data_IF_380510039788
#
_entry.id   IF_380510039788
#
_cell.length_a   1.000
_cell.length_b   1.000
_cell.length_c   1.000
_cell.angle_alpha   90.00
_cell.angle_beta   90.00
_cell.angle_gamma   90.00
#
_symmetry.space_group_name_H-M   'P 1'
#
loop_
_entity.id
_entity.type
_entity.pdbx_description
1 polymer ?
#
# COMPACT_ATOMS: atom_id res chain seq x y z
N UNK A 1 17.51 -11.63 5.52
CA UNK A 1 16.61 -11.60 4.21
C UNK A 1 15.75 -11.03 4.08
N UNK A 2 15.42 -9.80 3.10
CA UNK A 2 14.44 -9.15 3.06
C UNK A 2 13.00 -9.74 3.30
N UNK A 3 11.94 -9.44 3.76
CA UNK A 3 10.38 -9.97 4.14
C UNK A 3 9.45 -9.20 3.43
N UNK A 4 8.79 -9.93 3.22
CA UNK A 4 7.33 -9.15 2.94
C UNK A 4 6.26 -9.68 5.00
N UNK A 5 5.93 -8.74 5.58
CA UNK A 5 4.98 -8.65 6.04
C UNK A 5 3.09 -8.42 5.93
N UNK A 6 2.99 -9.21 7.13
CA UNK A 6 1.51 -9.74 6.48
C UNK A 6 0.47 -9.16 7.85
N UNK A 7 -0.26 -8.80 7.85
CA UNK A 7 -1.42 -9.03 9.20
C UNK A 7 -2.29 -9.27 9.47
N UNK A 8 -2.39 -10.41 10.14
CA UNK A 8 -3.12 -11.26 9.89
C UNK A 8 -4.29 -11.78 11.87
N UNK A 9 -6.00 -11.56 11.32
CA UNK A 9 -6.50 -11.36 12.34
C UNK A 9 -7.73 -12.37 12.44
N UNK A 10 -7.78 -13.38 11.51
CA UNK A 10 -8.64 -14.70 10.98
C UNK A 10 -9.78 -13.79 10.51
N UNK A 11 -9.79 -12.50 9.87
CA UNK A 11 -10.62 -12.02 9.05
C UNK A 11 -10.93 -12.38 7.69
N UNK A 12 -11.74 -12.26 6.97
CA UNK A 12 -11.83 -12.50 5.46
C UNK A 12 -10.56 -11.97 4.96
N UNK A 13 -10.88 -10.91 5.07
CA UNK A 13 -10.18 -9.27 4.26
C UNK A 13 -8.49 -9.69 4.96
N UNK A 14 -8.22 -10.18 6.20
CA UNK A 14 -6.44 -10.98 6.83
C UNK A 14 -6.18 -12.13 5.91
N UNK A 15 -7.43 -12.68 5.54
CA UNK A 15 -6.89 -14.38 4.64
C UNK A 15 -6.65 -13.95 3.06
N UNK A 16 -7.78 -12.98 2.34
CA UNK A 16 -6.93 -12.04 1.75
C UNK A 16 -5.78 -11.60 1.24
N UNK A 17 -5.47 -11.02 2.28
CA UNK A 17 -4.23 -10.25 2.47
C UNK A 17 -2.88 -11.09 2.35
N UNK A 18 -3.48 -12.26 3.40
CA UNK A 18 -2.49 -13.24 2.84
C UNK A 18 -2.09 -14.30 1.51
N UNK A 19 -2.97 -14.33 0.87
CA UNK A 19 -3.10 -15.07 -0.43
C UNK A 19 -2.17 -13.74 -1.44
N UNK A 20 -2.78 -12.28 -1.59
CA UNK A 20 -2.02 -11.65 -2.18
C UNK A 20 -0.21 -11.36 -1.83
N UNK A 21 -0.13 -12.09 0.15
CA UNK A 21 1.30 -11.53 0.08
C UNK A 21 2.43 -12.65 -0.09
N UNK A 22 1.85 -13.92 -0.15
CA UNK A 22 2.21 -15.11 -1.19
C UNK A 22 2.55 -14.73 -2.32
N UNK A 23 1.95 -14.49 -3.53
CA UNK A 23 1.98 -14.44 -5.00
C UNK A 23 2.93 -12.98 -4.90
N UNK A 24 2.99 -11.99 -3.98
CA UNK A 24 3.90 -10.89 -4.17
C UNK A 24 5.39 -11.20 -3.53
N UNK A 25 5.18 -12.07 -2.20
CA UNK A 25 6.81 -12.79 -1.85
C UNK A 25 7.44 -14.29 -2.55
N UNK A 26 6.56 -14.39 -3.54
CA UNK A 26 6.81 -15.65 -4.21
C UNK A 26 7.53 -14.80 -5.87
N UNK A 27 7.18 -13.55 -6.41
CA UNK A 27 7.40 -12.69 -7.47
C UNK A 27 8.92 -12.54 -6.61
N UNK A 28 8.52 -11.38 -5.63
CA UNK A 28 9.75 -10.73 -4.91
C UNK A 28 11.14 -11.47 -4.72
N UNK A 29 10.70 -13.12 -4.49
CA UNK A 29 11.56 -14.24 -4.13
C UNK A 29 12.12 -13.45 -2.64
N UNK A 30 11.40 -13.25 -1.43
CA UNK A 30 11.62 -12.75 -0.29
C UNK A 30 10.42 -13.62 0.51
N UNK A 31 11.03 -14.07 2.04
CA UNK A 31 10.17 -14.47 2.80
C UNK A 31 8.66 -13.77 3.09
N UNK A 32 8.14 -14.31 3.66
CA UNK A 32 6.61 -14.05 4.46
C UNK A 32 6.66 -14.22 5.72
N UNK A 33 6.38 -13.61 6.49
CA UNK A 33 5.98 -13.09 7.92
C UNK A 33 4.56 -12.85 8.26
N UNK A 34 3.99 -14.23 8.98
CA UNK A 34 2.82 -13.17 8.90
C UNK A 34 2.57 -12.94 10.34
N UNK A 35 2.02 -11.80 11.11
CA UNK A 35 1.71 -11.10 12.59
C UNK A 35 0.34 -11.10 13.02
N UNK A 36 0.49 -11.96 14.06
CA UNK A 36 -1.04 -11.97 14.83
C UNK A 36 -0.79 -11.52 15.81
N UNK A 37 -1.58 -10.41 16.56
CA UNK A 37 -1.42 -9.35 17.40
C UNK A 37 -2.76 -10.02 18.40
N UNK A 38 -2.56 -10.22 19.38
CA UNK A 38 -3.29 -10.76 20.57
C UNK A 38 -3.36 -9.77 21.25
N UNK A 39 -4.54 -9.58 22.22
CA UNK A 39 -5.04 -9.03 23.36
C UNK A 39 -3.73 -9.81 24.60
N UNK A 40 -3.98 -8.96 25.91
CA UNK A 40 -3.55 -9.71 26.69
C UNK A 40 -3.79 -10.78 27.07
N UNK A 41 -5.33 -10.90 27.62
CA UNK A 41 -6.06 -12.04 27.83
C UNK A 41 -6.49 -13.18 26.77
N UNK A 42 -5.93 -12.91 25.53
CA UNK A 42 -6.38 -14.02 24.79
C UNK A 42 -5.12 -15.14 24.87
N UNK A 43 -5.84 -16.46 24.87
CA UNK A 43 -5.28 -17.95 25.04
C UNK A 43 -4.75 -17.78 23.22
N UNK A 44 -3.14 -18.38 23.97
CA UNK A 44 -2.01 -18.16 22.48
C UNK A 44 -2.18 -19.45 21.57
N UNK A 45 -2.69 -20.18 22.64
CA UNK A 45 -2.89 -22.06 21.75
C UNK A 45 -3.95 -22.18 20.78
N UNK A 46 -4.77 -21.49 20.73
CA UNK A 46 -6.12 -21.73 19.75
C UNK A 46 -5.11 -20.66 18.42
N UNK A 47 -5.12 -19.73 18.86
CA UNK A 47 -4.38 -19.08 17.76
C UNK A 47 -3.15 -19.28 17.53
N UNK A 48 -2.27 -20.20 17.56
CA UNK A 48 -1.04 -20.87 17.13
C UNK A 48 -1.23 -22.05 16.29
N UNK A 49 -2.76 -22.83 17.17
CA UNK A 49 -2.95 -23.77 15.96
C UNK A 49 -3.91 -23.64 14.89
N UNK A 50 -4.44 -22.54 14.73
CA UNK A 50 -5.15 -22.16 13.74
C UNK A 50 -4.16 -21.37 12.76
N UNK A 51 -3.11 -20.41 13.16
CA UNK A 51 -2.22 -19.93 12.16
C UNK A 51 -1.12 -21.32 11.62
N UNK A 52 -0.66 -22.10 12.47
CA UNK A 52 -0.19 -23.24 11.90
C UNK A 52 -0.83 -24.06 10.56
N UNK A 53 -2.37 -24.71 11.08
CA UNK A 53 -3.56 -25.05 10.18
C UNK A 53 -3.64 -24.21 8.67
N UNK A 54 -3.53 -23.04 8.67
CA UNK A 54 -3.45 -22.17 7.68
C UNK A 54 -2.16 -21.99 6.82
N UNK A 55 -1.34 -22.23 7.37
CA UNK A 55 0.77 -22.29 7.10
C UNK A 55 0.23 -23.47 6.00
N UNK A 56 0.04 -24.65 6.81
CA UNK A 56 -0.14 -26.07 6.58
C UNK A 56 -0.95 -26.17 4.97
N UNK A 57 -1.93 -25.45 5.05
CA UNK A 57 -3.16 -25.30 3.61
C UNK A 57 -2.31 -24.87 2.35
N UNK A 58 -1.67 -23.32 2.74
CA UNK A 58 -0.90 -22.85 1.40
C UNK A 58 0.49 -23.45 1.76
N UNK A 59 1.09 -24.17 2.15
CA UNK A 59 2.33 -24.49 1.77
C UNK A 59 3.08 -24.28 0.42
N UNK A 60 2.19 -25.85 -0.60
CA UNK A 60 2.24 -25.98 -1.38
C UNK A 60 2.41 -24.63 -2.84
N UNK A 61 1.67 -23.62 -2.16
CA UNK A 61 1.79 -22.00 -2.74
C UNK A 61 3.27 -21.09 -2.94
N UNK A 62 4.53 -21.94 -1.84
CA UNK A 62 5.13 -21.62 -1.76
C UNK A 62 6.68 -21.77 -2.88
N UNK A 63 6.73 -20.44 -3.86
CA UNK A 63 8.01 -21.22 -4.42
C UNK A 63 9.55 -20.83 -3.94
N UNK A 64 9.67 -21.94 -3.56
CA UNK A 64 11.38 -21.69 -2.23
C UNK A 64 11.40 -20.23 -1.36
N UNK A 65 10.49 -19.62 -1.01
CA UNK A 65 10.38 -19.17 0.07
C UNK A 65 9.70 -19.51 1.15
N UNK A 66 10.01 -18.57 2.72
CA UNK A 66 10.08 -19.20 3.87
C UNK A 66 8.70 -18.79 3.95
N UNK A 67 7.74 -18.57 4.80
CA UNK A 67 6.67 -18.79 5.58
C UNK A 67 6.93 -18.67 6.82
N UNK A 68 6.91 -17.94 7.82
CA UNK A 68 6.99 -17.72 9.04
C UNK A 68 5.92 -16.86 9.64
N UNK A 69 5.71 -17.16 11.38
CA UNK A 69 5.14 -16.19 11.98
C UNK A 69 5.01 -15.81 13.03
N UNK A 70 4.65 -14.93 13.90
CA UNK A 70 4.87 -14.22 14.87
C UNK A 70 3.32 -13.96 15.87
N UNK A 71 3.45 -14.51 16.80
CA UNK A 71 2.11 -14.00 17.86
C UNK A 71 2.68 -12.70 18.31
N UNK A 72 2.14 -11.49 18.72
CA UNK A 72 2.63 -10.42 19.48
C UNK A 72 1.80 -10.12 20.54
N UNK A 73 1.74 -9.06 21.41
CA UNK A 73 0.79 -8.87 22.54
C UNK A 73 0.94 -6.82 22.74
N UNK A 74 -0.27 -6.58 22.12
CA UNK A 74 -0.35 -4.82 22.37
C UNK A 74 -1.03 -4.41 21.54
N UNK A 75 -0.70 -3.25 20.95
CA UNK A 75 -1.77 -2.22 20.30
C UNK A 75 -1.04 -2.82 18.20
N UNK A 76 -2.43 -3.25 17.87
CA UNK A 76 -1.40 -4.08 16.31
C UNK A 76 -0.88 -2.78 15.55
N UNK A 77 -0.76 -1.72 15.19
CA UNK A 77 -0.11 -1.07 14.44
C UNK A 77 1.29 -0.80 15.60
N UNK A 78 1.25 -0.61 16.50
CA UNK A 78 2.60 -0.40 16.78
C UNK A 78 3.14 -1.85 16.82
N UNK A 79 3.01 -2.92 17.06
CA UNK A 79 3.47 -4.16 16.95
C UNK A 79 3.54 -4.98 15.47
N UNK A 80 2.57 -4.24 14.59
CA UNK A 80 3.39 -4.74 13.49
C UNK A 80 4.66 -3.74 12.71
N UNK A 81 4.38 -2.50 12.95
CA UNK A 81 5.82 -1.60 12.77
C UNK A 81 6.78 -1.75 13.01
N UNK A 82 6.47 -2.28 14.61
CA UNK A 82 7.89 -2.86 14.98
C UNK A 82 8.25 -4.13 14.41
N UNK A 83 7.32 -5.34 14.06
CA UNK A 83 7.93 -6.70 13.87
C UNK A 83 8.53 -6.24 12.47
N UNK A 84 8.34 -5.27 11.67
CA UNK A 84 8.55 -5.01 10.47
C UNK A 84 9.86 -4.14 10.56
N UNK A 85 10.25 -3.97 11.61
CA UNK A 85 11.77 -3.47 11.27
C UNK A 85 12.50 -4.48 12.16
N UNK A 86 12.30 -5.55 12.84
CA UNK A 86 12.57 -6.73 13.49
C UNK A 86 13.24 -7.72 11.89
N UNK A 87 12.35 -7.64 11.44
CA UNK A 87 12.54 -8.85 10.34
C UNK A 87 13.15 -8.07 8.73
N UNK A 88 13.39 -6.74 8.98
CA UNK A 88 13.49 -5.96 7.67
C UNK A 88 12.56 -6.05 6.58
N UNK A 89 11.52 -5.92 7.24
CA UNK A 89 10.36 -5.71 6.06
C UNK A 89 10.44 -4.68 4.80
N UNK A 90 10.28 -5.18 3.46
CA UNK A 90 10.41 -4.11 2.48
C UNK A 90 8.94 -4.07 2.36
N UNK A 91 7.63 -4.50 3.03
CA UNK A 91 6.15 -4.32 2.27
C UNK A 91 5.30 -4.85 3.72
N UNK A 92 4.72 -4.19 4.20
CA UNK A 92 3.05 -4.41 5.11
C UNK A 92 2.39 -4.59 4.23
N UNK A 93 1.48 -5.66 4.10
CA UNK A 93 -0.16 -6.35 3.89
C UNK A 93 -0.84 -6.62 5.07
N UNK A 94 -1.80 -5.42 4.85
CA UNK A 94 -3.18 -5.40 5.86
C UNK A 94 -4.49 -5.69 4.71
N UNK A 95 -5.51 -5.81 5.62
CA UNK A 95 -6.85 -6.12 5.49
C UNK A 95 -7.27 -5.17 5.61
N UNK A 96 -7.95 -3.81 4.86
CA UNK A 96 -9.06 -2.72 5.41
C UNK A 96 -10.32 -2.69 6.56
N UNK A 97 -10.35 -4.16 6.90
CA UNK A 97 -11.46 -4.25 7.58
C UNK A 97 -10.49 -5.12 8.76
N UNK A 98 -10.79 -5.39 9.73
CA UNK A 98 -10.70 -6.49 10.74
C UNK A 98 -12.09 -7.47 11.03
N UNK A 99 -11.95 -8.35 12.17
CA UNK A 99 -12.90 -9.13 12.46
C UNK A 99 -14.24 -8.52 13.46
N UNK A 100 -14.30 -6.99 13.47
CA UNK A 100 -14.95 -5.92 14.35
C UNK A 100 -15.91 -5.48 13.21
N UNK A 101 -16.18 -5.90 11.97
CA UNK A 101 -17.11 -5.60 10.76
C UNK A 101 -17.96 -4.30 10.38
N UNK A 102 -17.95 -3.68 11.56
CA UNK A 102 -18.80 -2.28 11.78
C UNK A 102 -19.16 -1.75 11.01
N UNK A 103 -18.28 -1.06 10.03
CA UNK A 103 -18.67 -0.32 9.20
C UNK A 103 -17.82 -0.62 7.54
N UNK A 104 -18.72 -0.64 6.92
CA UNK A 104 -18.03 -1.34 5.28
C UNK A 104 -17.35 0.18 4.73
N UNK A 105 -17.31 1.37 4.88
CA UNK A 105 -17.08 2.28 4.66
C UNK A 105 -15.78 3.50 4.89
N UNK A 106 -15.46 2.60 5.98
CA UNK A 106 -14.62 3.24 6.65
C UNK A 106 -13.08 2.76 7.04
N UNK A 107 -11.94 2.78 6.42
CA UNK A 107 -10.94 2.15 7.38
C UNK A 107 -10.88 1.64 8.43
N UNK A 108 -10.29 0.67 8.70
CA UNK A 108 -10.08 -0.05 10.19
C UNK A 108 -9.03 1.13 10.94
N UNK A 109 -9.26 1.10 12.04
CA UNK A 109 -8.61 2.09 13.09
C UNK A 109 -6.92 1.87 13.25
N UNK A 110 -6.83 0.28 13.17
CA UNK A 110 -5.47 -0.21 13.11
C UNK A 110 -4.84 -0.06 11.89
N UNK A 111 -5.75 -0.08 10.62
CA UNK A 111 -4.78 -0.42 9.36
C UNK A 111 -4.65 0.88 9.11
N UNK A 112 -5.63 1.93 9.16
CA UNK A 112 -4.95 3.76 9.48
C UNK A 112 -3.78 3.60 10.55
N UNK A 113 -3.82 3.47 11.32
CA UNK A 113 -2.40 4.03 12.37
C UNK A 113 -1.58 3.03 11.62
N UNK A 114 -1.48 1.69 11.27
CA UNK A 114 -0.21 1.01 10.88
C UNK A 114 -0.01 1.56 9.37
N UNK A 115 -0.72 2.51 8.61
CA UNK A 115 -0.35 3.16 7.60
C UNK A 115 0.53 4.75 8.08
N UNK A 116 0.22 5.01 9.01
CA UNK A 116 0.46 6.01 9.27
C UNK A 116 2.11 6.22 10.21
N UNK A 117 2.01 5.22 10.93
CA UNK A 117 2.95 5.18 11.60
C UNK A 117 4.45 3.87 10.93
N UNK A 118 3.86 3.62 9.63
CA UNK A 118 5.13 2.83 8.82
C UNK A 118 6.07 3.55 8.47
N UNK A 119 7.06 2.54 8.42
CA UNK A 119 8.38 3.47 7.84
C UNK A 119 8.50 3.15 6.27
N UNK A 120 7.84 1.64 5.85
CA UNK A 120 7.53 1.21 4.59
C UNK A 120 6.75 0.94 4.35
N UNK A 121 6.33 0.59 3.18
CA UNK A 121 5.16 0.44 2.06
C UNK A 121 4.39 0.09 2.76
N UNK A 122 2.61 0.21 2.42
CA UNK A 122 1.41 -0.91 2.96
C UNK A 122 0.50 -0.58 2.20
N UNK A 123 0.74 -1.88 1.81
CA UNK A 123 -0.53 -2.41 0.88
C UNK A 123 -1.72 -2.63 1.69
N UNK A 124 -3.19 -2.11 1.38
CA UNK A 124 -4.28 -2.70 1.82
C UNK A 124 -4.92 -3.62 1.08
N UNK A 125 -5.81 -4.36 1.48
CA UNK A 125 -7.02 -4.71 0.61
C UNK A 125 -8.34 -4.85 1.39
N UNK A 126 -9.26 -4.71 0.17
CA UNK A 126 -10.38 -5.02 0.56
C UNK A 126 -11.11 -6.39 0.65
N UNK A 127 -11.98 -6.62 0.99
CA UNK A 127 -12.68 -7.96 1.10
C UNK A 127 -13.27 -8.14 0.12
N UNK A 128 -13.69 -7.10 -1.12
CA UNK A 128 -14.93 -7.34 -2.14
C UNK A 128 -13.38 -7.21 -3.21
N UNK A 129 -12.26 -7.11 -3.32
CA UNK A 129 -11.55 -7.33 -4.56
C UNK A 129 -11.04 -8.48 -5.06
N UNK A 130 -11.19 -9.02 -6.42
CA UNK A 130 -10.97 -10.05 -7.08
C UNK A 130 -9.71 -10.72 -7.31
N UNK A 131 -8.80 -11.47 -6.54
CA UNK A 131 -7.82 -12.19 -6.62
C UNK A 131 -7.37 -13.04 -8.03
N UNK A 132 -7.78 -12.95 -8.55
CA UNK A 132 -8.15 -13.97 -9.75
C UNK A 132 -7.23 -12.68 -11.29
N UNK A 133 -7.08 -11.91 -10.95
CA UNK A 133 -6.73 -10.78 -11.76
C UNK A 133 -5.22 -10.60 -11.43
N UNK A 134 -4.37 -10.37 -12.44
CA UNK A 134 -3.40 -9.88 -12.01
C UNK A 134 -3.23 -8.43 -12.58
N UNK A 135 -2.23 -7.94 -11.33
CA UNK A 135 -2.11 -6.24 -11.30
C UNK A 135 -1.28 -5.83 -12.98
N UNK A 136 -2.76 -5.74 -13.66
CA UNK A 136 -1.93 -5.39 -15.08
C UNK A 136 -1.86 -4.09 -15.22
N UNK A 137 -3.14 -3.12 -14.50
CA UNK A 137 -2.70 -1.41 -14.61
C UNK A 137 -2.84 -0.62 -12.98
N UNK A 138 -1.78 -0.15 -12.64
CA UNK A 138 -1.65 0.59 -12.23
C UNK A 138 -1.95 2.29 -11.80
N UNK A 139 -2.47 3.00 -11.26
CA UNK A 139 -2.50 4.23 -11.42
C UNK A 139 -1.33 4.75 -10.40
N UNK A 140 -0.73 6.19 -10.78
CA UNK A 140 0.42 6.83 -9.69
C UNK A 140 -0.53 8.09 -10.44
N UNK A 141 -1.04 8.79 -9.36
CA UNK A 141 -0.94 10.11 -9.44
C UNK A 141 0.22 11.08 -8.83
N UNK A 142 -0.29 12.36 -9.66
CA UNK A 142 1.18 12.96 -9.67
C UNK A 142 0.48 14.17 -9.73
N UNK A 143 0.53 14.77 -8.48
CA UNK A 143 -0.18 16.35 -8.25
C UNK A 143 1.15 17.35 -8.34
N UNK A 144 0.92 18.65 -7.75
CA UNK A 144 2.16 19.72 -7.44
C UNK A 144 2.63 19.33 -6.21
N UNK A 145 2.45 18.76 -5.47
CA UNK A 145 3.44 18.47 -4.12
C UNK A 145 4.28 18.04 -4.24
N UNK A 146 5.88 18.37 -3.66
CA UNK A 146 7.47 18.29 -3.72
C UNK A 146 7.53 16.83 -3.95
N UNK A 147 6.88 16.08 -3.10
CA UNK A 147 7.45 14.69 -2.48
C UNK A 147 6.21 14.01 -3.33
N UNK A 148 5.34 14.54 -4.27
CA UNK A 148 4.47 13.62 -4.74
C UNK A 148 4.99 12.21 -5.74
N UNK A 149 6.09 12.25 -6.48
CA UNK A 149 6.94 11.48 -7.19
C UNK A 149 7.52 10.31 -6.17
N UNK A 150 8.30 10.42 -5.15
CA UNK A 150 8.81 9.57 -4.26
C UNK A 150 7.80 8.24 -4.07
N UNK A 151 6.91 7.89 -4.49
CA UNK A 151 6.11 7.15 -4.96
C UNK A 151 6.66 5.94 -6.18
N UNK A 152 7.03 6.78 -6.86
CA UNK A 152 7.52 6.19 -8.64
C UNK A 152 8.26 5.21 -8.32
N UNK A 153 9.63 5.27 -7.87
CA UNK A 153 10.58 3.97 -7.81
C UNK A 153 9.74 2.42 -7.14
N UNK A 154 9.10 2.71 -6.29
CA UNK A 154 7.96 1.80 -5.41
C UNK A 154 6.90 1.07 -6.64
N UNK A 155 6.30 1.90 -7.28
CA UNK A 155 5.19 1.74 -8.07
C UNK A 155 6.04 0.75 -9.26
N UNK A 156 7.13 1.77 -9.90
CA UNK A 156 8.19 0.69 -11.09
C UNK A 156 8.32 -0.87 -10.31
N UNK A 157 9.10 -0.73 -9.32
CA UNK A 157 9.33 -1.76 -9.05
C UNK A 157 7.99 -3.16 -8.90
N UNK A 158 6.71 -2.46 -8.51
CA UNK A 158 5.89 -3.36 -9.01
C UNK A 158 4.95 -3.78 -10.26
N UNK A 159 5.16 -2.68 -11.42
CA UNK A 159 5.02 -2.69 -12.31
C UNK A 159 6.00 -3.81 -12.84
N UNK A 160 7.29 -3.52 -12.81
CA UNK A 160 8.23 -4.83 -13.53
C UNK A 160 8.22 -6.17 -12.79
N UNK A 161 7.47 -6.30 -11.32
CA UNK A 161 7.11 -8.13 -10.89
C UNK A 161 5.78 -8.37 -11.23
N UNK A 162 5.03 -7.53 -11.84
CA UNK A 162 3.76 -8.34 -12.58
C UNK A 162 3.65 -7.79 -14.17
N UNK A 163 4.50 -7.14 -14.63
CA UNK A 163 4.57 -7.32 -15.96
C UNK A 163 3.64 -6.10 -16.06
N UNK A 164 2.86 -4.96 -15.26
CA UNK A 164 1.91 -4.09 -15.52
C UNK A 164 2.51 -2.72 -16.33
N UNK A 165 1.25 -2.06 -16.95
CA UNK A 165 1.54 -0.96 -17.27
C UNK A 165 0.88 0.27 -16.27
N UNK A 166 2.27 1.14 -16.26
CA UNK A 166 1.93 1.85 -14.88
C UNK A 166 1.34 3.29 -15.54
N UNK A 167 -0.14 3.78 -15.27
CA UNK A 167 -1.17 5.01 -15.68
C UNK A 167 -0.44 6.16 -14.89
N UNK A 168 0.31 7.14 -15.27
CA UNK A 168 0.97 8.26 -14.80
C UNK A 168 -0.52 9.32 -14.87
N UNK A 169 -0.47 9.50 -13.61
CA UNK A 169 -1.67 10.28 -14.10
C UNK A 169 -1.54 12.03 -13.09
N UNK A 170 -1.18 13.24 -14.45
CA UNK A 170 -0.82 14.56 -13.61
C UNK A 170 -2.45 14.96 -13.12
N UNK A 171 -2.27 15.73 -12.56
CA UNK A 171 -3.43 16.13 -11.78
C UNK A 171 -4.04 17.60 -11.63
N UNK A 172 -4.38 18.30 -12.49
CA UNK A 172 -4.59 20.24 -12.07
C UNK A 172 -5.07 20.19 -11.56
N UNK A 173 -4.45 20.57 -10.27
CA UNK A 173 -5.64 21.43 -9.08
C UNK A 173 -6.01 23.05 -9.01
N UNK A 174 -5.45 23.47 -10.46
CA UNK A 174 -5.66 25.65 -10.39
C UNK A 174 -5.58 25.31 -11.94
N UNK A 175 -6.46 26.27 -12.38
CA UNK A 175 -6.06 26.78 -13.74
C UNK A 175 -4.96 27.76 -13.89
N UNK A 176 -4.29 27.80 -12.95
CA UNK A 176 -2.85 28.98 -12.90
C UNK A 176 -2.18 27.76 -13.72
N UNK A 177 -1.58 28.63 -14.75
CA UNK A 177 -0.48 28.06 -15.50
C UNK A 177 1.36 27.67 -14.96
N UNK A 178 1.21 28.84 -13.68
CA UNK A 178 2.56 28.43 -13.18
C UNK A 178 2.28 26.93 -12.20
N UNK A 179 1.41 26.35 -11.71
CA UNK A 179 0.81 25.10 -11.09
C UNK A 179 0.88 23.94 -11.98
N UNK A 180 -0.23 23.96 -13.56
CA UNK A 180 0.21 23.45 -14.32
C UNK A 180 1.40 22.78 -14.33
N UNK A 181 2.73 23.85 -15.20
CA UNK A 181 3.48 23.41 -15.52
C UNK A 181 4.72 22.72 -14.61
N UNK A 182 4.51 23.10 -13.18
CA UNK A 182 4.74 22.17 -12.06
C UNK A 182 4.67 20.85 -12.43
N UNK A 183 2.99 20.26 -12.69
CA UNK A 183 2.62 18.82 -12.81
C UNK A 183 3.24 18.65 -14.19
N UNK A 184 3.20 19.53 -15.18
CA UNK A 184 3.85 18.87 -16.53
C UNK A 184 5.26 18.51 -16.44
N UNK A 185 5.83 19.66 -15.45
CA UNK A 185 7.37 18.85 -15.51
C UNK A 185 7.71 17.74 -14.38
N UNK A 186 6.85 17.61 -13.78
CA UNK A 186 7.13 16.41 -12.65
C UNK A 186 6.45 14.76 -13.61
N UNK A 187 5.16 15.09 -14.16
CA UNK A 187 5.17 14.14 -15.24
C UNK A 187 5.96 13.75 -16.49
N UNK A 188 6.52 14.58 -17.10
CA UNK A 188 7.85 14.59 -18.32
C UNK A 188 9.12 14.15 -17.31
N UNK A 189 9.62 14.23 -15.97
CA UNK A 189 10.04 13.79 -15.16
C UNK A 189 10.26 12.33 -15.33
N UNK A 190 9.08 11.54 -14.65
CA UNK A 190 8.30 10.33 -14.68
C UNK A 190 8.74 9.64 -15.46
N UNK A 191 8.00 10.10 -16.85
CA UNK A 191 8.17 9.51 -18.30
C UNK A 191 9.61 9.52 -18.21
N UNK A 192 10.28 9.94 -18.40
CA UNK A 192 11.76 9.92 -18.17
C UNK A 192 12.57 8.96 -17.77
N UNK A 193 11.62 8.90 -16.35
CA UNK A 193 12.46 8.32 -15.16
C UNK A 193 12.02 6.68 -15.53
N UNK A 194 10.78 6.42 -15.97
CA UNK A 194 10.44 5.00 -16.54
C UNK A 194 10.55 4.29 -17.59
N UNK A 195 10.97 5.71 -18.90
CA UNK A 195 12.00 4.96 -20.07
C UNK A 195 13.00 4.38 -19.93
N UNK A 196 13.64 5.11 -19.24
CA UNK A 196 15.15 4.81 -18.40
C UNK A 196 14.91 3.26 -17.86
N UNK A 197 13.76 3.20 -16.74
CA UNK A 197 14.01 1.97 -16.35
C UNK A 197 13.25 0.78 -17.05
N UNK A 198 12.97 1.23 -18.17
CA UNK A 198 11.99 0.11 -19.28
C UNK A 198 10.22 -0.30 -18.31
N UNK A 199 10.07 0.18 -17.93
CA UNK A 199 8.69 0.41 -17.46
C UNK A 199 7.75 0.65 -18.33
N UNK A 200 6.65 -0.39 -18.54
CA UNK A 200 5.34 0.14 -19.56
C UNK A 200 4.99 1.02 -18.83
N UNK A 201 4.44 1.98 -19.45
CA UNK A 201 3.39 3.01 -18.97
C UNK A 201 2.96 4.04 -20.23
N UNK A 202 1.80 4.60 -19.29
CA UNK A 202 0.78 6.07 -20.18
C UNK A 202 1.01 7.19 -19.10
N UNK A 203 1.19 8.22 -20.39
CA UNK A 203 1.08 9.60 -18.78
C UNK A 203 0.14 10.22 -19.51
N UNK A 204 -0.69 10.64 -18.91
CA UNK A 204 -1.76 12.19 -18.95
C UNK A 204 -2.28 12.45 -18.05
N UNK A 205 -2.47 13.83 -18.05
CA UNK A 205 -2.85 14.98 -17.66
C UNK A 205 -4.37 15.48 -17.43
N UNK A 206 -5.04 15.44 -16.72
CA UNK A 206 -6.38 15.49 -16.67
C UNK A 206 -6.92 17.35 -15.25
N UNK A 207 -7.84 18.17 -15.71
CA UNK A 207 -7.86 18.90 -14.46
C UNK A 207 -8.73 18.27 -13.42
N UNK A 208 -8.87 18.52 -12.15
CA UNK A 208 -9.49 17.76 -11.02
C UNK A 208 -10.86 19.20 -11.09
N UNK A 209 -12.02 18.75 -11.19
CA UNK A 209 -12.77 19.56 -11.20
C UNK A 209 -14.07 20.17 -9.70
N UNK A 210 -13.41 18.99 -8.64
CA UNK A 210 -13.78 18.51 -7.60
C UNK A 210 -13.35 18.47 -6.75
N UNK A 211 -12.45 17.45 -6.34
CA UNK A 211 -11.73 16.46 -5.42
C UNK A 211 -10.27 15.53 -6.31
N UNK A 212 -9.22 15.56 -5.62
CA UNK A 212 -8.26 14.92 -6.44
C UNK A 212 -8.84 13.21 -6.36
N UNK A 213 -8.88 12.93 -4.78
CA UNK A 213 -9.77 11.59 -5.00
C UNK A 213 -10.66 11.30 -5.73
N UNK A 214 -11.86 11.79 -6.10
CA UNK A 214 -12.59 11.29 -7.03
C UNK A 214 -12.38 11.61 -8.43
N UNK A 215 -11.46 12.23 -8.71
CA UNK A 215 -10.76 12.47 -10.10
C UNK A 215 -10.15 11.08 -10.57
N UNK A 216 -9.17 11.31 -9.63
CA UNK A 216 -8.18 9.69 -8.90
C UNK A 216 -9.01 8.32 -9.15
N UNK A 217 -10.04 8.00 -8.40
CA UNK A 217 -11.07 7.25 -9.11
C UNK A 217 -11.86 7.00 -10.37
N UNK A 218 -12.14 8.16 -10.88
CA UNK A 218 -13.02 7.54 -12.12
C UNK A 218 -11.82 7.77 -13.19
N UNK A 219 -10.82 7.92 -13.33
CA UNK A 219 -9.88 7.80 -13.77
C UNK A 219 -9.46 6.18 -13.62
N UNK A 220 -9.77 5.94 -12.65
CA UNK A 220 -8.88 4.31 -12.50
C UNK A 220 -10.22 3.72 -12.44
N UNK A 221 -11.28 3.55 -12.90
CA UNK A 221 -11.88 3.34 -13.25
C UNK A 221 -12.57 3.20 -14.52
N UNK A 222 -11.81 3.72 -15.52
CA UNK A 222 -12.10 4.20 -16.85
C UNK A 222 -10.89 3.63 -17.70
N UNK A 223 -9.90 2.73 -16.85
CA UNK A 223 -8.75 1.98 -17.63
C UNK A 223 -8.76 1.27 -17.01
N UNK A 224 -9.56 0.15 -16.65
CA UNK A 224 -9.93 -1.17 -15.77
C UNK A 224 -8.55 -1.51 -14.96
N UNK A 225 -8.23 -0.44 -14.08
CA UNK A 225 -7.03 -0.37 -12.94
C UNK A 225 -6.91 -0.84 -11.86
N UNK A 226 -6.15 -1.95 -11.79
CA UNK A 226 -6.35 -3.00 -10.45
C UNK A 226 -5.68 -2.32 -9.29
N UNK A 227 -4.58 -1.38 -9.16
CA UNK A 227 -3.84 -1.16 -7.95
C UNK A 227 -3.74 0.54 -7.86
N UNK A 228 -3.56 1.44 -7.03
CA UNK A 228 -3.48 2.52 -7.05
C UNK A 228 -2.65 2.73 -6.42
N UNK A 229 -1.66 3.71 -6.33
CA UNK A 229 -0.32 3.80 -5.61
C UNK A 229 -0.47 5.49 -5.25
N UNK A 230 -0.30 6.06 -3.17
CA UNK A 230 -0.37 7.45 -3.43
C UNK A 230 0.82 7.78 -2.59
N UNK A 231 1.39 8.57 -2.01
CA UNK A 231 1.42 9.09 -0.85
C UNK A 231 0.99 9.05 0.36
N UNK A 232 1.40 9.03 1.44
CA UNK A 232 0.85 9.34 2.65
C UNK A 232 1.10 10.68 3.07
N UNK A 233 0.12 11.81 2.71
CA UNK A 233 0.66 12.93 3.17
C UNK A 233 0.46 13.60 5.12
N UNK A 234 1.74 13.83 5.68
CA UNK A 234 1.63 14.13 7.29
C UNK A 234 1.62 15.41 7.13
N UNK A 235 0.35 15.72 8.31
CA UNK A 235 0.47 16.86 8.88
C UNK A 235 1.42 16.65 9.63
N UNK A 236 2.22 17.70 9.48
CA UNK A 236 3.48 17.97 10.91
C UNK A 236 2.86 18.69 11.90
N UNK A 237 1.88 17.57 12.84
CA UNK A 237 1.46 17.73 14.67
C UNK A 237 2.73 17.16 14.82
N UNK A 238 3.23 17.94 15.92
CA UNK A 238 4.24 17.43 16.81
C UNK A 238 3.63 16.37 17.79
N UNK A 239 2.64 15.51 18.03
CA UNK A 239 2.21 14.89 18.78
C UNK A 239 0.95 13.75 18.03
N UNK A 240 0.66 13.64 16.30
CA UNK A 240 0.33 12.35 16.10
C UNK A 240 0.81 12.60 14.63
N UNK A 241 0.94 10.98 14.13
CA UNK A 241 0.99 10.75 12.87
C UNK A 241 -0.66 10.74 12.35
N UNK A 242 -0.41 11.70 11.26
CA UNK A 242 -1.94 11.46 10.88
C UNK A 242 -1.95 11.68 9.46
N UNK A 243 -2.87 10.72 8.79
CA UNK A 243 -2.45 10.60 7.23
C UNK A 243 -3.41 12.03 6.34
N UNK A 244 -2.86 12.49 5.44
CA UNK A 244 -3.47 13.87 4.92
C UNK A 244 -4.98 13.32 4.07
N UNK A 245 -5.89 14.53 3.83
CA UNK A 245 -7.16 14.50 3.38
C UNK A 245 -7.45 13.55 2.53
N UNK A 246 -6.42 13.41 1.34
CA UNK A 246 -6.23 12.62 0.31
C UNK A 246 -6.12 11.12 0.58
N UNK A 247 -4.59 10.75 1.33
CA UNK A 247 -4.92 9.69 2.00
C UNK A 247 -5.77 8.73 1.71
N UNK A 248 -6.60 9.62 3.15
CA UNK A 248 -7.81 8.85 4.16
C UNK A 248 -8.68 8.50 3.51
N UNK A 249 -9.44 9.85 2.46
CA UNK A 249 -10.13 9.57 1.53
C UNK A 249 -10.16 8.39 0.69
N UNK A 250 -8.61 8.37 -0.54
CA UNK A 250 -8.66 7.21 -1.02
C UNK A 250 -8.42 6.13 -0.87
N UNK A 251 -8.13 5.42 0.50
CA UNK A 251 -8.49 4.48 1.71
C UNK A 251 -9.67 3.92 1.72
N UNK A 252 -10.48 4.88 1.88
CA UNK A 252 -11.95 4.52 2.45
C UNK A 252 -12.83 4.21 1.35
N UNK A 253 -12.52 4.71 -0.10
CA UNK A 253 -13.44 5.26 -1.33
C UNK A 253 -13.27 3.86 -2.45
N UNK A 254 -11.78 3.89 -2.23
CA UNK A 254 -11.02 2.75 -3.32
C UNK A 254 -11.48 1.46 -3.01
N UNK A 255 -12.48 0.90 -4.25
CA UNK A 255 -12.37 -0.75 -3.93
C UNK A 255 -11.15 -1.23 -4.33
N UNK A 256 -10.00 -0.87 -5.01
CA UNK A 256 -9.22 -1.52 -5.50
C UNK A 256 -7.95 -1.44 -4.07
N UNK A 257 -7.09 -2.27 -4.11
CA UNK A 257 -5.44 -2.31 -3.43
C UNK A 257 -5.00 -0.97 -3.56
N UNK A 258 -4.53 -0.42 -2.29
CA UNK A 258 -4.20 0.92 -2.09
C UNK A 258 -2.33 0.79 -1.41
N UNK A 259 -1.70 0.83 -2.84
CA UNK A 259 -0.32 0.95 -1.89
C UNK A 259 0.08 2.91 -1.68
N UNK A 260 0.24 2.72 -0.20
CA UNK A 260 0.66 3.87 0.35
C UNK A 260 2.12 4.14 0.86
N UNK A 261 2.66 4.89 0.26
CA UNK A 261 3.94 5.25 0.30
C UNK A 261 4.02 6.67 1.06
N UNK A 262 5.04 6.58 2.53
CA UNK A 262 5.38 7.49 3.01
C UNK A 262 6.42 8.32 2.42
N UNK A 263 6.36 9.61 2.46
CA UNK A 263 7.53 10.63 2.22
C UNK A 263 8.84 10.34 2.88
N UNK A 264 10.07 10.30 2.32
CA UNK A 264 11.14 9.97 3.04
C UNK A 264 11.47 11.52 3.43
N UNK A 265 11.73 11.73 4.93
CA UNK A 265 11.94 13.44 4.95
C UNK A 265 14.04 13.30 4.57
N UNK A 266 13.62 14.54 3.81
CA UNK A 266 14.82 14.84 3.08
C UNK A 266 15.38 15.93 4.20
N UNK A 267 16.46 15.08 5.06
CA UNK A 267 17.25 16.11 5.76
C UNK A 267 17.31 17.41 5.21
N UNK A 268 16.95 18.43 4.94
CA UNK A 268 18.12 19.39 4.84
C UNK A 268 18.91 19.72 5.68
N UNK A 269 20.31 19.33 4.51
CA UNK A 269 21.20 19.47 5.19
C UNK A 269 21.51 21.27 5.48
N UNK A 270 21.34 20.84 6.35
CA UNK A 270 21.46 22.67 6.69
C UNK A 270 22.88 22.89 6.66
N UNK A 271 22.86 23.67 5.59
CA UNK A 271 24.75 24.51 5.30
C UNK A 271 25.47 24.98 6.65
#
# INVERSE_FOLDING_TARGET
MSTVLVGFDFSTGSAYAVDLAIDIANRMQMDLMLVYVKTKDEDETPIRAEIERRNAGVAHLLNGIKMDYVIREGKVSQELCAQAKDCDAQLIIVGTHGMSGFEKNWIGRNTYRTIAESDVPVLTIREDFNFKKSLERIVVPIDNSSDTRQKVPVAAKFAKLFDSELHILGLYTSDNTSIRGIVDGYVHMVDTYLEKAEVKHVCTCVNVPKNLTVTTLEYADSVDADMIVIMTEQESSLTSFLLGNYAQQMLTLSHRPVLSVRPEQVNSVSK
#
